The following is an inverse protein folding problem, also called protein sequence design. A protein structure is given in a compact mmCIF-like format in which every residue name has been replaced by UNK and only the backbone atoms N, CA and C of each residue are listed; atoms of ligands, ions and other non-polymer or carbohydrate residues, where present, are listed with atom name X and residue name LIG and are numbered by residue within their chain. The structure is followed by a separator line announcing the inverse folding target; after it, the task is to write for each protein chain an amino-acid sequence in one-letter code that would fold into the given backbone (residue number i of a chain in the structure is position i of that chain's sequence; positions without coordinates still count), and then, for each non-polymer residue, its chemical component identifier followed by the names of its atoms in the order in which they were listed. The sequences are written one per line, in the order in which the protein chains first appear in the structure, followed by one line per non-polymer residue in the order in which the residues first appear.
data_IF_670989296351
#
_entry.id   IF_670989296351
#
_cell.length_a   1.000
_cell.length_b   1.000
_cell.length_c   1.000
_cell.angle_alpha   90.00
_cell.angle_beta   90.00
_cell.angle_gamma   90.00
#
_symmetry.space_group_name_H-M   'P 1'
#
loop_
_entity.id
_entity.type
_entity.pdbx_description
1 polymer ?
#
# COMPACT_ATOMS: atom_id res chain seq x y z
N UNK A 1 7.22 -12.53 -0.26
CA UNK A 1 7.57 -11.17 -0.58
C UNK A 1 8.95 -10.77 -0.97
N UNK A 2 9.48 -11.54 -1.89
CA UNK A 2 10.93 -11.78 -2.43
C UNK A 2 10.76 -10.98 -3.99
N UNK A 3 9.55 -10.89 -4.50
CA UNK A 3 9.44 -10.79 -5.64
C UNK A 3 8.69 -9.53 -6.30
N UNK A 4 8.95 -8.51 -5.65
CA UNK A 4 8.03 -7.53 -5.75
C UNK A 4 8.72 -6.32 -5.34
N UNK A 5 8.48 -5.28 -6.25
CA UNK A 5 9.94 -3.70 -6.52
C UNK A 5 8.57 -2.47 -5.18
N UNK A 6 8.13 -3.19 -4.75
CA UNK A 6 7.29 -2.45 -3.21
C UNK A 6 8.27 -2.10 -2.34
N UNK A 7 8.18 -0.71 -2.72
CA UNK A 7 9.08 -0.06 -1.45
C UNK A 7 8.54 0.63 -0.45
N UNK A 8 7.18 0.60 -0.26
CA UNK A 8 6.52 0.96 0.93
C UNK A 8 5.23 -0.12 0.97
N UNK A 9 4.61 0.07 2.63
CA UNK A 9 3.97 -0.64 3.26
C UNK A 9 2.52 -0.19 3.80
N UNK A 10 1.47 -0.19 3.62
CA UNK A 10 0.13 0.16 4.35
C UNK A 10 -0.11 -1.10 5.28
N UNK A 11 -0.48 -1.04 6.14
CA UNK A 11 -1.12 -2.02 6.95
C UNK A 11 -2.20 -1.34 8.28
N UNK A 12 -2.71 -2.66 8.62
CA UNK A 12 -3.75 -1.90 9.97
C UNK A 12 -2.87 -2.29 11.21
N UNK A 13 -3.33 -1.27 12.75
CA UNK A 13 -2.49 -0.74 13.86
C UNK A 13 -2.10 -2.53 14.12
N UNK A 14 -3.02 -3.45 14.56
CA UNK A 14 -2.66 -4.50 14.91
C UNK A 14 -2.21 -5.88 14.01
N UNK A 15 -1.02 -5.63 13.00
CA UNK A 15 -0.32 -5.98 12.22
C UNK A 15 0.88 -5.12 11.89
N UNK A 16 0.86 -4.18 12.84
CA UNK A 16 2.54 -3.22 12.63
C UNK A 16 3.76 -4.04 13.25
N UNK A 17 3.58 -4.81 13.91
CA UNK A 17 4.76 -5.77 14.94
C UNK A 17 5.30 -6.98 13.99
N UNK A 18 4.37 -7.47 12.86
CA UNK A 18 4.76 -8.13 11.75
C UNK A 18 5.55 -7.71 10.73
N UNK A 19 5.30 -6.12 10.32
CA UNK A 19 5.48 -5.74 9.41
C UNK A 19 6.87 -5.18 9.87
N UNK A 20 6.93 -4.95 11.09
CA UNK A 20 8.30 -4.52 11.42
C UNK A 20 9.67 -5.79 11.53
N UNK A 21 9.36 -6.84 12.21
CA UNK A 21 9.84 -7.66 11.64
C UNK A 21 10.51 -8.38 10.47
N UNK A 22 9.20 -7.77 9.63
CA UNK A 22 9.81 -8.10 8.02
C UNK A 22 10.75 -7.21 7.27
N UNK A 23 10.34 -5.82 7.86
CA UNK A 23 11.28 -4.52 7.27
C UNK A 23 12.63 -4.34 7.88
N UNK A 24 13.11 -5.62 8.91
CA UNK A 24 14.46 -5.87 9.05
C UNK A 24 15.23 -6.83 7.57
N UNK A 25 14.57 -7.26 7.13
CA UNK A 25 14.71 -8.27 5.53
C UNK A 25 14.36 -7.56 4.78
N UNK A 26 13.48 -6.23 4.46
CA UNK A 26 12.99 -5.86 2.72
C UNK A 26 13.53 -4.33 3.21
N UNK A 27 13.36 -4.08 2.17
CA UNK A 27 13.97 -2.79 1.21
C UNK A 27 13.13 -1.63 1.18
N UNK A 28 12.31 -1.53 2.31
CA UNK A 28 10.97 -0.53 2.65
C UNK A 28 11.38 0.63 2.70
N UNK A 29 11.11 1.80 2.24
CA UNK A 29 11.15 2.79 2.29
C UNK A 29 10.35 3.99 3.47
N UNK A 30 9.27 3.23 3.36
CA UNK A 30 8.42 3.62 4.29
C UNK A 30 7.27 2.70 4.82
N UNK A 31 6.81 3.00 5.96
CA UNK A 31 5.76 1.95 6.63
C UNK A 31 4.65 3.17 7.39
N UNK A 32 3.58 2.48 6.51
CA UNK A 32 2.04 3.20 6.77
C UNK A 32 1.08 2.15 7.94
N UNK A 33 0.25 3.23 8.28
CA UNK A 33 -0.93 2.53 8.75
C UNK A 33 -2.49 3.10 9.00
N UNK A 34 -2.82 2.51 9.35
CA UNK A 34 -4.65 2.69 9.66
C UNK A 34 -4.49 2.36 11.09
N UNK A 35 -4.72 3.77 11.47
CA UNK A 35 -4.81 3.84 13.50
C UNK A 35 -3.57 4.63 13.76
N UNK A 36 -2.59 3.81 14.98
CA UNK A 36 -1.70 4.60 15.26
C UNK A 36 -0.73 3.13 15.88
N UNK A 37 0.90 3.41 15.03
CA UNK A 37 1.31 2.50 15.80
C UNK A 37 3.10 3.24 15.47
N UNK A 38 3.99 2.84 16.55
CA UNK A 38 5.41 3.21 16.90
C UNK A 38 6.33 2.90 16.00
N UNK A 39 6.77 3.71 14.89
CA UNK A 39 7.88 3.50 13.54
C UNK A 39 6.83 3.01 12.39
N UNK A 40 5.70 3.61 12.52
CA UNK A 40 4.73 3.99 11.20
C UNK A 40 3.91 5.34 11.19
N UNK A 41 4.25 5.57 10.12
CA UNK A 41 3.09 7.07 9.83
C UNK A 41 1.79 6.71 9.54
N UNK A 42 0.75 7.29 10.24
CA UNK A 42 -0.46 7.27 10.25
C UNK A 42 -1.20 7.99 9.22
N UNK A 43 -2.02 7.60 7.78
CA UNK A 43 -2.91 7.68 6.85
C UNK A 43 -3.74 8.47 7.49
N UNK A 44 -4.36 8.32 8.53
CA UNK A 44 -5.39 9.28 8.83
C UNK A 44 -4.90 11.07 8.66
N UNK A 45 -3.95 11.14 8.94
CA UNK A 45 -3.69 12.82 8.64
C UNK A 45 -3.07 13.08 7.03
N UNK A 46 -3.62 11.94 6.28
CA UNK A 46 -3.79 12.38 5.04
C UNK A 46 -5.21 13.26 4.30
N UNK A 47 -5.86 12.91 5.35
CA UNK A 47 -7.39 13.39 5.10
C UNK A 47 -7.24 14.84 5.31
N UNK A 48 -6.26 15.64 6.11
CA UNK A 48 -6.47 16.73 6.42
C UNK A 48 -5.26 17.80 5.02
N UNK A 49 -4.67 16.83 4.51
CA UNK A 49 -3.62 17.61 2.78
C UNK A 49 -4.93 18.01 1.87
N UNK A 50 -4.25 19.35 1.55
CA UNK A 50 -4.59 19.68 -0.07
C UNK A 50 -3.79 19.26 -0.76
N UNK A 51 -4.23 19.08 -1.99
CA UNK A 51 -3.81 18.82 -3.73
C UNK A 51 -2.75 18.93 -3.20
N UNK A 52 -2.30 20.62 -3.13
CA UNK A 52 -0.86 21.12 -3.52
C UNK A 52 0.38 20.49 -2.65
N UNK A 53 -0.27 19.54 -1.58
CA UNK A 53 0.76 18.77 -0.76
C UNK A 53 1.18 17.63 -1.15
N UNK A 54 0.95 17.24 -2.84
CA UNK A 54 1.24 16.15 -3.76
C UNK A 54 1.97 16.64 -4.36
N UNK A 55 3.14 16.07 -4.72
CA UNK A 55 3.89 15.95 -6.42
C UNK A 55 2.98 15.19 -6.90
N UNK A 56 3.09 15.44 -8.19
CA UNK A 56 1.92 14.53 -9.21
C UNK A 56 3.41 13.76 -10.20
N UNK A 57 3.49 12.59 -9.83
CA UNK A 57 4.05 11.23 -10.33
C UNK A 57 3.69 10.97 -11.67
N UNK A 58 4.17 11.34 -12.52
CA UNK A 58 3.93 10.56 -14.29
C UNK A 58 4.42 8.99 -14.32
N UNK A 59 2.76 8.77 -14.50
CA UNK A 59 3.04 7.35 -14.50
C UNK A 59 3.11 6.81 -16.05
N UNK A 60 3.97 6.10 -16.78
CA UNK A 60 4.37 5.81 -18.47
C UNK A 60 2.85 5.18 -19.06
N UNK A 61 2.39 3.80 -18.06
CA UNK A 61 1.72 3.25 -18.95
C UNK A 61 0.21 2.98 -18.02
N UNK A 62 -0.34 3.86 -17.21
CA UNK A 62 -1.19 3.57 -16.27
C UNK A 62 -2.23 2.45 -15.77
N UNK A 63 -2.43 1.82 -17.40
CA UNK A 63 -3.20 0.14 -17.58
C UNK A 63 -2.57 -0.49 -16.87
N UNK A 64 -1.21 -1.00 -17.08
CA UNK A 64 -0.49 -1.90 -17.25
C UNK A 64 0.11 -2.00 -15.94
N UNK A 65 1.01 -0.80 -15.09
CA UNK A 65 1.71 -0.32 -14.26
C UNK A 65 1.12 -0.36 -13.10
N UNK A 66 1.51 -1.43 -12.35
CA UNK A 66 1.09 -1.34 -11.05
C UNK A 66 1.25 -0.54 -9.38
N UNK A 67 -0.03 -0.16 -9.57
CA UNK A 67 0.37 0.81 -8.29
C UNK A 67 0.26 0.25 -6.97
N UNK A 68 -0.38 -0.92 -6.45
CA UNK A 68 -0.20 -2.00 -5.53
C UNK A 68 -0.71 -3.50 -5.29
N UNK A 69 0.13 -3.99 -4.50
CA UNK A 69 0.09 -5.31 -4.21
C UNK A 69 -0.86 -5.63 -3.28
N UNK A 70 -2.07 -6.02 -2.97
CA UNK A 70 -3.27 -6.13 -1.80
C UNK A 70 -2.91 -7.80 -1.52
N UNK A 71 -2.05 -7.91 -0.30
CA UNK A 71 -2.52 -9.14 0.37
C UNK A 71 -3.60 -9.55 0.78
N UNK A 72 -4.13 -10.24 0.82
CA UNK A 72 -5.76 -10.80 1.60
C UNK A 72 -5.39 -12.18 2.60
N UNK A 73 -5.75 -11.99 3.61
CA UNK A 73 -5.57 -13.65 4.73
C UNK A 73 -5.30 -14.75 4.52
N UNK A 74 -5.78 -14.59 2.99
CA UNK A 74 -6.37 -16.28 2.53
C UNK A 74 -6.75 -17.69 3.31
N UNK A 75 -7.77 -17.60 3.16
CA UNK A 75 -8.68 -18.91 4.04
C UNK A 75 -7.88 -20.47 3.22
N UNK A 76 -7.53 -20.22 2.12
CA UNK A 76 -7.47 -21.43 1.64
C UNK A 76 -5.79 -21.73 1.00
N UNK A 77 -4.69 -21.02 2.00
CA UNK A 77 -3.60 -21.94 1.83
C UNK A 77 -2.52 -20.45 2.00
N UNK A 78 -1.40 -20.30 1.55
CA UNK A 78 -0.44 -19.18 0.98
C UNK A 78 -1.26 -17.95 0.63
N UNK A 79 -1.16 -16.77 1.74
CA UNK A 79 -1.40 -15.86 0.84
C UNK A 79 -0.98 -15.34 -0.69
N UNK A 80 -1.54 -14.83 -1.61
CA UNK A 80 -1.94 -14.72 -2.36
C UNK A 80 -1.47 -12.80 -3.06
N UNK A 81 -0.75 -12.22 -3.86
CA UNK A 81 -0.78 -11.18 -3.62
C UNK A 81 -1.43 -10.59 -5.06
N UNK A 82 -2.55 -9.34 -5.03
CA UNK A 82 -2.71 -8.87 -5.98
C UNK A 82 -2.65 -8.15 -6.43
N UNK A 83 -2.58 -7.78 -7.99
CA UNK A 83 -1.74 -6.92 -8.44
C UNK A 83 -2.82 -5.46 -9.03
N UNK A 84 -2.31 -4.71 -8.59
CA UNK A 84 -3.22 -3.56 -8.79
C UNK A 84 -3.08 -2.46 -9.62
N UNK A 85 -2.99 -2.22 -10.80
CA UNK A 85 -3.36 -1.63 -11.96
C UNK A 85 -3.81 0.26 -11.38
N UNK A 86 -2.75 1.29 -11.74
CA UNK A 86 -3.25 2.41 -11.71
C UNK A 86 -4.81 2.72 -12.90
N UNK A 87 -5.03 2.22 -13.56
CA UNK A 87 -6.25 1.97 -14.05
C UNK A 87 -7.21 1.20 -13.20
N UNK A 88 -7.33 0.06 -12.80
CA UNK A 88 -8.01 -1.13 -12.00
C UNK A 88 -8.78 -0.24 -10.73
N UNK A 89 -7.23 0.32 -10.06
CA UNK A 89 -7.61 1.16 -9.06
C UNK A 89 -8.73 2.83 -9.33
N UNK A 90 -8.49 3.72 -10.44
CA UNK A 90 -9.22 4.30 -10.57
C UNK A 90 -10.97 3.93 -11.07
N UNK A 91 -10.98 3.13 -12.19
CA UNK A 91 -12.07 2.06 -12.66
C UNK A 91 -12.69 2.07 -11.03
N UNK A 92 -12.84 1.19 -10.49
CA UNK A 92 -12.92 1.13 -8.88
C UNK A 92 -13.73 1.81 -8.26
N UNK A 93 -13.19 3.16 -8.38
CA UNK A 93 -13.59 4.19 -7.32
C UNK A 93 -14.88 5.01 -8.28
N UNK A 94 -14.90 4.77 -9.53
CA UNK A 94 -15.87 5.60 -9.88
C UNK A 94 -17.23 4.65 -10.20
N UNK A 95 -16.91 3.43 -9.69
CA UNK A 95 -18.45 1.95 -9.60
C UNK A 95 -18.79 1.94 -8.33
N UNK A 96 -17.86 2.14 -7.59
CA UNK A 96 -18.38 2.53 -5.84
C UNK A 96 -19.41 3.68 -5.69
N UNK A 97 -20.14 3.16 -5.86
CA UNK A 97 -21.23 4.60 -5.33
C UNK A 97 -22.31 4.06 -3.93
#
# INVERSE_FOLDING_TARGET
MKDGDATHVLTEAQYAEKVLKVHARLRLQGLFVTGTSDGFESVSGFAELDGRDYEELAVSDPAETVAALAYTSGTTGLPKGVEISHRSFVANLHTSK
#
